data_IF_760051386729
#
_entry.id   IF_760051386729
#
_cell.length_a   1.000
_cell.length_b   1.000
_cell.length_c   1.000
_cell.angle_alpha   90.00
_cell.angle_beta   90.00
_cell.angle_gamma   90.00
#
_symmetry.space_group_name_H-M   'P 1'
#
loop_
_entity.id
_entity.type
_entity.pdbx_description
1 polymer ?
#
# COMPACT_ATOMS: atom_id res chain seq x y z
N UNK A 1 7.42 -2.23 -7.11
CA UNK A 1 8.56 -1.99 -6.33
C UNK A 1 8.95 -1.57 -4.73
N UNK A 2 10.17 -2.42 -4.56
CA UNK A 2 10.48 -2.09 -3.37
C UNK A 2 11.87 -1.69 -2.96
N UNK A 3 12.29 -1.21 -1.92
CA UNK A 3 13.74 -0.95 -1.07
C UNK A 3 14.34 -1.82 -0.09
N UNK A 4 15.63 -2.04 -1.13
CA UNK A 4 16.62 -2.66 0.70
C UNK A 4 17.50 -1.69 0.80
N UNK A 5 17.06 -1.32 2.10
CA UNK A 5 18.08 -0.07 2.51
C UNK A 5 19.10 -0.93 4.16
N UNK A 6 20.24 -0.97 3.36
CA UNK A 6 21.50 -1.82 3.93
C UNK A 6 22.56 -0.91 4.83
N UNK A 7 22.78 -1.18 6.22
CA UNK A 7 23.47 -0.90 6.92
C UNK A 7 24.97 -0.91 6.85
N UNK A 8 25.24 -0.66 6.36
CA UNK A 8 27.28 -0.66 6.21
C UNK A 8 27.86 0.07 7.46
N UNK A 9 27.40 1.01 8.77
CA UNK A 9 28.12 1.08 9.65
C UNK A 9 27.03 2.01 10.73
N UNK A 10 27.45 1.13 11.75
CA UNK A 10 26.88 2.08 13.25
C UNK A 10 27.72 2.96 13.41
N UNK A 11 26.40 4.43 13.23
CA UNK A 11 26.76 5.34 14.43
C UNK A 11 26.24 5.40 15.87
N UNK A 12 27.42 6.22 16.44
CA UNK A 12 27.30 6.26 17.97
C UNK A 12 25.39 6.21 18.29
N UNK A 13 25.27 7.80 17.69
CA UNK A 13 24.04 8.23 17.97
C UNK A 13 22.91 9.12 16.74
N UNK A 14 21.91 9.04 16.90
CA UNK A 14 21.13 8.96 16.00
C UNK A 14 21.16 8.16 14.38
N UNK A 15 20.78 8.78 13.09
CA UNK A 15 21.10 8.00 12.04
C UNK A 15 19.75 7.44 11.88
N UNK A 16 18.80 7.05 12.16
CA UNK A 16 17.55 6.05 12.33
C UNK A 16 16.93 6.68 10.84
N UNK A 17 16.20 5.19 10.40
CA UNK A 17 15.57 6.07 9.37
C UNK A 17 14.00 5.99 9.59
N UNK A 18 13.53 6.56 9.85
CA UNK A 18 12.16 7.46 9.84
C UNK A 18 11.34 6.64 9.00
N UNK A 19 9.97 6.10 9.68
CA UNK A 19 8.91 6.35 8.72
C UNK A 19 7.99 7.18 9.06
N UNK A 20 7.22 8.60 8.54
CA UNK A 20 7.12 9.32 9.56
C UNK A 20 5.58 9.53 9.43
N UNK A 21 4.86 8.65 8.70
CA UNK A 21 3.59 7.97 8.25
C UNK A 21 2.71 6.60 8.80
N UNK A 22 3.86 6.08 9.59
CA UNK A 22 3.61 5.11 10.61
C UNK A 22 3.59 5.47 12.40
N UNK A 23 2.64 4.86 12.87
CA UNK A 23 2.89 5.13 14.29
C UNK A 23 3.88 4.99 14.79
N UNK A 24 4.42 5.36 15.84
CA UNK A 24 5.76 5.10 17.02
C UNK A 24 5.25 3.88 17.75
N UNK A 25 5.95 2.56 17.56
CA UNK A 25 5.38 1.49 18.28
C UNK A 25 6.03 1.74 19.52
N UNK A 26 5.23 0.61 20.53
CA UNK A 26 5.26 0.46 21.85
C UNK A 26 6.94 0.13 22.16
N UNK A 27 7.65 0.44 22.91
CA UNK A 27 9.08 0.16 23.22
C UNK A 27 10.65 1.19 22.12
N UNK A 28 9.61 1.94 21.23
CA UNK A 28 10.66 2.79 20.81
C UNK A 28 9.71 4.01 21.47
N UNK A 29 11.31 4.76 22.16
CA UNK A 29 11.14 5.77 23.39
C UNK A 29 12.40 6.72 22.85
N UNK A 30 12.47 8.06 23.82
CA UNK A 30 13.33 8.49 23.72
C UNK A 30 14.18 8.58 24.63
N UNK A 31 14.63 7.58 25.67
CA UNK A 31 15.54 6.89 26.13
C UNK A 31 16.34 6.14 25.13
N UNK A 32 16.24 5.44 24.18
CA UNK A 32 16.88 5.05 22.62
C UNK A 32 16.67 5.20 21.66
N UNK A 33 16.19 6.14 21.33
CA UNK A 33 15.77 6.91 20.03
C UNK A 33 16.09 8.72 19.83
N UNK A 34 16.39 9.02 18.55
CA UNK A 34 16.34 10.55 18.61
C UNK A 34 15.11 11.42 18.44
N UNK A 35 14.64 12.42 18.98
CA UNK A 35 14.31 13.11 18.71
C UNK A 35 13.41 13.23 17.50
N UNK A 36 14.45 12.95 16.03
CA UNK A 36 13.32 12.80 14.72
C UNK A 36 13.05 11.55 14.41
N UNK A 37 13.87 10.33 14.85
CA UNK A 37 12.96 9.35 15.23
C UNK A 37 11.48 9.09 15.86
N UNK A 38 11.24 10.05 16.91
CA UNK A 38 10.28 9.87 17.32
C UNK A 38 9.11 10.27 16.81
N UNK A 39 9.23 10.74 15.56
CA UNK A 39 8.25 11.38 14.31
C UNK A 39 7.59 10.53 13.96
N UNK A 40 7.76 9.10 13.74
CA UNK A 40 6.82 8.10 13.48
C UNK A 40 7.81 6.60 13.83
N UNK A 41 7.40 5.40 13.21
CA UNK A 41 8.16 3.97 13.39
C UNK A 41 9.55 4.71 12.59
N UNK A 42 10.87 4.27 13.73
CA UNK A 42 12.26 4.07 13.02
C UNK A 42 12.93 3.09 13.25
N UNK A 43 13.95 2.58 12.59
CA UNK A 43 14.78 1.22 12.85
C UNK A 43 16.21 2.35 12.45
N UNK A 44 16.87 1.46 14.11
CA UNK A 44 18.49 1.96 14.27
C UNK A 44 18.95 1.23 13.12
N UNK A 45 20.36 2.23 12.23
CA UNK A 45 21.52 1.49 12.17
C UNK A 45 22.23 1.00 13.00
N UNK A 46 22.18 -0.23 12.39
CA UNK A 46 22.96 -1.44 12.80
C UNK A 46 23.78 -1.73 12.00
N UNK A 47 25.10 -1.64 12.01
CA UNK A 47 26.03 -2.86 10.44
C UNK A 47 25.73 -4.07 10.67
N UNK A 48 25.47 -4.55 9.03
CA UNK A 48 25.15 -5.65 8.71
C UNK A 48 23.63 -5.91 8.26
N UNK A 49 22.81 -5.23 9.13
CA UNK A 49 21.25 -5.46 8.87
C UNK A 49 20.68 -4.45 7.61
N UNK A 50 19.65 -5.39 7.01
CA UNK A 50 18.58 -4.19 6.60
C UNK A 50 17.41 -4.04 6.66
N UNK A 51 16.65 -3.17 5.90
CA UNK A 51 15.34 -3.07 6.09
C UNK A 51 14.83 -2.78 4.71
N UNK A 52 13.81 -3.86 4.85
CA UNK A 52 13.17 -4.33 3.49
C UNK A 52 11.76 -3.45 3.38
N UNK A 53 11.67 -2.64 2.33
CA UNK A 53 9.91 -2.13 2.32
C UNK A 53 8.99 -1.96 0.84
N UNK A 54 7.62 -1.94 1.02
CA UNK A 54 7.35 -1.89 -0.23
C UNK A 54 6.94 -0.52 -0.69
N UNK A 55 7.09 0.16 -1.77
CA UNK A 55 6.73 1.35 -2.09
C UNK A 55 5.34 1.53 -3.12
N UNK A 56 4.97 0.29 -3.00
CA UNK A 56 3.89 0.18 -3.75
C UNK A 56 2.88 -0.66 -3.48
N UNK A 57 1.54 -1.19 -3.15
CA UNK A 57 0.55 -2.42 -3.11
C UNK A 57 0.46 -3.25 -3.99
N UNK A 58 -0.16 -4.46 -4.17
CA UNK A 58 -0.74 -5.52 -4.63
C UNK A 58 -1.28 -4.60 -6.09
N UNK A 59 -1.91 -3.92 -5.49
CA UNK A 59 -2.89 -3.52 -6.53
C UNK A 59 -2.31 -2.11 -7.47
N UNK A 60 -0.82 -1.94 -6.91
CA UNK A 60 0.37 -0.76 -8.19
C UNK A 60 -0.31 0.42 -7.48
N UNK A 61 -1.30 0.92 -6.39
CA UNK A 61 -1.08 2.28 -5.81
C UNK A 61 0.11 2.63 -5.04
N UNK A 62 0.31 4.00 -4.89
CA UNK A 62 1.60 3.52 -3.72
C UNK A 62 1.39 3.82 -2.06
N UNK A 63 2.11 3.22 -1.58
CA UNK A 63 1.93 2.45 -0.11
C UNK A 63 2.26 3.85 0.79
N UNK A 64 1.07 4.93 1.20
CA UNK A 64 1.74 6.05 1.95
C UNK A 64 2.42 6.15 3.06
N UNK A 65 2.50 5.10 3.59
CA UNK A 65 3.40 3.85 5.11
C UNK A 65 5.13 4.29 4.79
N UNK A 66 5.35 3.71 3.40
CA UNK A 66 6.72 4.04 2.83
C UNK A 66 7.83 5.23 3.02
N UNK A 67 7.02 6.35 2.93
CA UNK A 67 7.27 7.59 3.22
C UNK A 67 8.76 7.27 4.30
N UNK A 68 9.79 7.66 3.85
CA UNK A 68 10.84 7.52 4.98
C UNK A 68 11.76 8.13 4.65
N UNK A 69 12.70 8.70 5.76
CA UNK A 69 13.74 9.42 5.05
C UNK A 69 14.97 8.86 6.46
N UNK A 70 16.53 9.71 6.51
CA UNK A 70 17.42 9.55 7.24
C UNK A 70 16.89 10.66 8.45
N UNK A 71 17.20 10.41 9.76
CA UNK A 71 17.14 11.52 10.89
C UNK A 71 18.97 11.80 10.70
N UNK A 72 19.22 12.87 11.30
CA UNK A 72 20.95 13.62 11.16
C UNK A 72 21.29 12.24 12.39
N UNK A 73 22.58 12.55 11.79
CA UNK A 73 23.54 11.82 12.82
C UNK A 73 24.26 12.46 13.22
N UNK A 74 23.89 12.20 15.12
CA UNK A 74 24.31 13.09 16.37
C UNK A 74 25.85 12.93 16.28
N UNK A 75 26.54 11.45 16.79
CA UNK A 75 27.02 11.13 16.39
C UNK A 75 28.08 9.95 15.57
N UNK A 76 29.08 10.10 15.69
CA UNK A 76 29.66 8.63 14.73
C UNK A 76 29.32 8.84 13.60
N UNK A 77 29.71 7.71 12.55
CA UNK A 77 29.20 7.77 10.90
C UNK A 77 28.28 6.82 10.66
N UNK A 78 27.10 7.20 9.57
CA UNK A 78 25.99 6.07 9.21
C UNK A 78 26.81 6.04 7.57
N UNK A 79 27.11 4.65 7.17
CA UNK A 79 27.19 4.38 6.14
C UNK A 79 25.87 3.36 5.51
N UNK A 80 25.38 3.77 4.10
CA UNK A 80 24.21 2.66 4.06
C UNK A 80 23.93 2.60 2.00
N UNK A 81 24.24 1.50 2.13
CA UNK A 81 23.47 1.05 0.87
C UNK A 81 21.99 0.98 0.43
N UNK A 82 21.62 1.57 -0.90
CA UNK A 82 20.47 1.49 -1.05
C UNK A 82 19.80 0.26 -2.53
N UNK A 83 19.13 -0.16 -2.42
CA UNK A 83 19.20 -1.11 -3.49
C UNK A 83 17.66 -0.86 -4.06
N UNK A 84 17.26 -0.26 -5.08
CA UNK A 84 15.86 -0.26 -5.29
C UNK A 84 15.61 -1.42 -6.67
N UNK A 85 14.36 -1.97 -6.26
CA UNK A 85 13.91 -3.00 -7.33
C UNK A 85 12.43 -2.42 -7.89
N UNK A 86 12.46 -2.63 -8.63
CA UNK A 86 11.48 -2.26 -9.89
C UNK A 86 10.31 -3.30 -10.07
N UNK A 87 9.33 -2.87 -11.10
CA UNK A 87 8.14 -4.09 -11.20
C UNK A 87 8.11 -4.92 -12.42
N UNK A 88 9.28 -4.35 -13.34
CA UNK A 88 9.56 -4.77 -14.73
C UNK A 88 10.87 -4.11 -14.83
N UNK A 89 11.23 -4.30 -16.20
CA UNK A 89 12.93 -4.12 -16.34
C UNK A 89 13.46 -2.84 -16.40
N UNK A 90 14.33 -2.76 -15.53
CA UNK A 90 14.59 -1.41 -15.50
C UNK A 90 15.46 -1.24 -16.60
N UNK A 91 15.04 -0.05 -17.60
CA UNK A 91 15.81 0.54 -18.69
C UNK A 91 17.34 1.09 -18.65
N UNK A 92 18.50 0.35 -19.03
CA UNK A 92 19.55 0.84 -19.12
C UNK A 92 20.52 1.69 -20.10
N UNK A 93 21.04 2.66 -19.83
CA UNK A 93 21.69 3.19 -20.81
C UNK A 93 20.51 3.57 -22.31
N UNK A 94 21.28 3.29 -23.82
CA UNK A 94 20.28 3.75 -24.72
C UNK A 94 19.00 2.86 -24.59
N UNK A 95 18.34 2.10 -23.66
CA UNK A 95 16.97 1.36 -23.66
C UNK A 95 16.02 1.98 -23.95
N UNK A 96 15.12 1.57 -24.81
CA UNK A 96 13.65 2.76 -24.45
C UNK A 96 13.11 1.95 -23.33
N UNK A 97 12.48 2.71 -22.39
CA UNK A 97 11.52 2.82 -21.77
C UNK A 97 9.87 1.75 -22.03
N UNK A 98 10.08 0.52 -21.77
CA UNK A 98 8.83 0.16 -22.54
C UNK A 98 7.66 -0.65 -20.84
N UNK A 99 6.51 0.19 -21.70
CA UNK A 99 5.49 -0.11 -20.59
C UNK A 99 5.40 -1.66 -19.98
N UNK A 100 4.79 -1.16 -18.83
CA UNK A 100 4.71 -2.67 -17.54
C UNK A 100 3.50 -2.48 -17.69
N UNK A 101 2.76 -3.48 -18.70
CA UNK A 101 1.08 -3.55 -18.51
C UNK A 101 1.52 -4.91 -17.14
N UNK A 102 0.76 -3.59 -15.99
CA UNK A 102 0.91 -4.48 -14.77
C UNK A 102 -0.63 -5.53 -15.56
N UNK A 103 -0.65 -6.99 -14.94
CA UNK A 103 -1.57 -8.00 -14.86
C UNK A 103 -1.35 -7.98 -12.99
N UNK A 104 -1.95 -6.87 -12.43
CA UNK A 104 -2.74 -6.91 -11.21
C UNK A 104 -3.11 -8.03 -10.99
N UNK A 105 -3.14 -9.12 -9.64
CA UNK A 105 -3.23 -10.10 -9.20
C UNK A 105 -4.22 -9.69 -8.46
N UNK A 106 -5.36 -9.03 -9.18
CA UNK A 106 -7.10 -9.43 -8.27
C UNK A 106 -6.57 -10.78 -7.73
N UNK A 107 -6.96 -11.12 -6.37
CA UNK A 107 -7.37 -12.37 -6.23
C UNK A 107 -8.73 -12.13 -6.72
N UNK A 108 -9.74 -13.63 -7.38
CA UNK A 108 -10.95 -13.72 -7.49
C UNK A 108 -11.61 -13.33 -6.85
N UNK A 109 -13.16 -12.44 -6.87
CA UNK A 109 -13.72 -11.69 -5.92
C UNK A 109 -14.33 -13.56 -5.47
N UNK A 110 -14.91 -13.37 -3.76
CA UNK A 110 -15.32 -14.54 -3.38
C UNK A 110 -16.50 -14.52 -4.49
N UNK A 111 -16.57 -16.40 -4.81
CA UNK A 111 -18.03 -16.52 -5.07
C UNK A 111 -18.89 -15.65 -4.36
N UNK A 112 -19.86 -15.20 -5.44
CA UNK A 112 -20.99 -13.96 -5.14
C UNK A 112 -22.22 -15.41 -4.76
N UNK A 113 -23.13 -15.07 -3.16
CA UNK A 113 -24.05 -15.49 -3.02
C UNK A 113 -25.09 -16.25 -3.98
N UNK A 114 -25.24 -17.42 -3.95
CA UNK A 114 -26.11 -18.00 -5.04
C UNK A 114 -27.70 -17.18 -5.47
N UNK A 115 -27.40 -16.18 -6.87
CA UNK A 115 -28.79 -15.33 -7.34
C UNK A 115 -27.89 -14.16 -6.64
N UNK A 116 -27.11 -13.61 -6.29
CA UNK A 116 -26.34 -12.27 -6.04
C UNK A 116 -25.75 -11.93 -7.46
N UNK A 117 -26.34 -11.49 -7.90
CA UNK A 117 -26.25 -11.47 -10.09
C UNK A 117 -26.30 -9.79 -10.59
N UNK A 118 -25.64 -9.42 -11.36
CA UNK A 118 -26.28 -8.62 -12.16
C UNK A 118 -27.04 -9.17 -13.35
N UNK A 119 -27.70 -8.20 -13.48
CA UNK A 119 -29.09 -8.80 -14.78
C UNK A 119 -28.57 -7.63 -15.82
N UNK A 120 -27.67 -6.58 -15.57
CA UNK A 120 -27.32 -5.97 -16.94
C UNK A 120 -26.05 -5.45 -17.06
N UNK A 121 -25.63 -5.45 -17.85
CA UNK A 121 -24.36 -5.47 -18.63
C UNK A 121 -23.51 -4.00 -17.93
N UNK A 122 -24.11 -3.20 -17.54
CA UNK A 122 -23.09 -1.78 -17.53
C UNK A 122 -23.31 -1.34 -16.09
N UNK A 123 -23.85 -2.63 -14.85
CA UNK A 123 -23.83 -2.67 -13.32
C UNK A 123 -22.79 -2.09 -12.37
N UNK A 124 -21.54 -2.47 -13.43
CA UNK A 124 -20.45 -2.15 -12.87
C UNK A 124 -19.58 -0.74 -12.78
N UNK A 125 -19.93 -0.24 -13.94
CA UNK A 125 -19.89 0.92 -14.70
C UNK A 125 -20.56 2.20 -13.77
N UNK A 126 -21.95 1.66 -13.59
CA UNK A 126 -22.70 2.43 -12.85
C UNK A 126 -23.12 2.31 -11.18
N UNK A 127 -22.15 1.54 -10.77
CA UNK A 127 -22.10 1.38 -9.47
C UNK A 127 -20.44 2.39 -9.24
N UNK A 128 -19.65 2.28 -10.15
CA UNK A 128 -18.76 3.18 -10.15
C UNK A 128 -18.88 4.42 -10.49
N UNK A 129 -20.14 4.57 -10.89
CA UNK A 129 -20.56 6.05 -11.20
C UNK A 129 -21.29 6.96 -9.93
N UNK A 130 -21.41 5.79 -8.80
CA UNK A 130 -22.25 6.32 -7.86
C UNK A 130 -23.73 6.09 -8.12
N UNK A 131 -23.97 5.24 -8.99
CA UNK A 131 -25.79 5.05 -8.95
C UNK A 131 -26.14 4.36 -7.27
N UNK A 132 -25.51 3.35 -7.00
CA UNK A 132 -25.94 2.71 -6.02
C UNK A 132 -26.68 3.66 -4.53
N UNK A 133 -26.03 4.55 -5.01
CA UNK A 133 -26.47 5.46 -3.51
C UNK A 133 -27.83 6.52 -4.54
N UNK A 134 -27.03 7.00 -5.82
CA UNK A 134 -28.34 7.89 -6.86
C UNK A 134 -29.65 7.30 -6.67
N UNK A 135 -29.40 5.91 -7.25
CA UNK A 135 -30.39 5.35 -7.98
C UNK A 135 -30.64 3.97 -7.12
N UNK A 136 -30.94 3.97 -5.72
CA UNK A 136 -30.74 2.94 -5.02
C UNK A 136 -31.61 1.90 -5.36
N UNK A 137 -33.04 2.25 -5.98
CA UNK A 137 -34.14 1.35 -6.16
C UNK A 137 -33.95 0.64 -7.73
N UNK A 138 -33.50 0.74 -8.19
CA UNK A 138 -33.11 0.16 -9.43
C UNK A 138 -31.47 -0.90 -9.46
N UNK A 139 -30.69 -0.47 -8.80
CA UNK A 139 -29.47 -0.51 -8.21
C UNK A 139 -29.38 -1.59 -7.44
N UNK A 140 -30.21 -1.08 -6.43
CA UNK A 140 -29.49 -2.11 -4.97
C UNK A 140 -31.21 -2.98 -4.93
N UNK A 141 -32.65 -2.49 -5.05
CA UNK A 141 -33.43 -2.93 -4.36
C UNK A 141 -33.95 -2.81 -2.92
N UNK A 142 -35.12 -3.65 -2.88
CA UNK A 142 -35.19 -3.59 -1.61
C UNK A 142 -35.84 -5.64 -0.78
N UNK A 143 -35.37 -5.25 0.53
CA UNK A 143 -35.78 -6.93 1.21
C UNK A 143 -36.25 -7.24 0.65
N UNK A 144 -35.62 -8.60 0.15
CA UNK A 144 -36.95 -9.71 -1.04
C UNK A 144 -37.08 -9.55 -2.12
N UNK A 145 -36.99 -7.88 -2.82
CA UNK A 145 -36.88 -7.34 -3.92
C UNK A 145 -35.60 -6.90 -4.46
N UNK A 146 -34.88 -7.56 -4.86
CA UNK A 146 -33.10 -7.33 -5.08
C UNK A 146 -33.21 -6.46 -6.55
N UNK A 147 -32.28 -5.34 -6.74
CA UNK A 147 -32.66 -4.39 -8.20
C UNK A 147 -31.54 -5.21 -8.82
N UNK A 148 -31.39 -4.60 -10.08
CA UNK A 148 -30.83 -4.84 -11.22
C UNK A 148 -29.30 -5.47 -11.44
N UNK A 149 -28.72 -4.55 -10.31
CA UNK A 149 -26.89 -4.32 -9.90
C UNK A 149 -26.40 -4.23 -8.55
N UNK A 150 -27.53 -5.51 -7.78
CA UNK A 150 -27.33 -6.07 -6.08
C UNK A 150 -25.26 -6.48 -5.81
N UNK A 151 -24.74 -7.04 -7.15
CA UNK A 151 -23.47 -7.93 -7.30
C UNK A 151 -22.60 -6.27 -7.52
N UNK A 152 -22.75 -5.84 -8.58
CA UNK A 152 -21.97 -4.67 -8.57
C UNK A 152 -22.35 -3.63 -7.16
N UNK A 153 -23.40 -3.53 -6.38
CA UNK A 153 -23.33 -2.42 -5.52
C UNK A 153 -22.74 -3.23 -4.54
N UNK A 154 -22.38 -4.53 -4.21
CA UNK A 154 -21.89 -5.12 -3.06
C UNK A 154 -23.23 -4.96 -2.27
N UNK A 155 -24.46 -5.80 -2.50
CA UNK A 155 -25.18 -5.04 -1.53
C UNK A 155 -26.29 -7.54 -1.87
N UNK A 156 -25.69 -7.84 -1.85
CA UNK A 156 -26.38 -9.21 -1.66
C UNK A 156 -26.94 -9.73 -0.48
N UNK A 157 -26.50 -8.62 0.52
CA UNK A 157 -27.24 -8.76 2.03
C UNK A 157 -29.17 -8.54 1.75
N UNK A 158 -29.46 -7.67 0.88
CA UNK A 158 -30.91 -7.61 0.30
C UNK A 158 -31.71 -8.87 -0.30
N UNK A 159 -30.76 -9.33 0.04
CA UNK A 159 -31.67 -11.21 -0.52
C UNK A 159 -32.24 -12.00 0.21
N UNK A 160 -31.48 -11.44 2.32
CA UNK A 160 -31.86 -12.38 3.12
C UNK A 160 -32.82 -11.91 3.64
#
# INVERSE_FOLDING_TARGET
MATVLMYLATPEEGGETVFPKIPVPPGQTRANFSECAMRGMAVKPVKGDAVLFWSIRPDGRFEPGSLHGSCPVIRGVKWSATKWIHVGRYAMGAEAAVEVTRVIYAPPPPPALPGCANSHRLCEHWAESGECESNPTYMVGVKGSPGACILACNRCDVML
#
